data_IF_706587827293
#
_entry.id   IF_706587827293
#
_cell.length_a   1.000
_cell.length_b   1.000
_cell.length_c   1.000
_cell.angle_alpha   90.00
_cell.angle_beta   90.00
_cell.angle_gamma   90.00
#
_symmetry.space_group_name_H-M   'P 1'
#
loop_
_entity.id
_entity.type
_entity.pdbx_description
1 polymer ?
#
# COMPACT_ATOMS: atom_id res chain seq x y z
N UNK A 1 5.97 18.44 10.62
CA UNK A 1 6.30 18.44 11.87
C UNK A 1 6.01 19.61 12.68
N UNK A 2 4.95 19.77 13.63
CA UNK A 2 4.97 20.84 14.23
C UNK A 2 4.65 20.73 15.81
N UNK A 3 5.28 19.49 16.44
CA UNK A 3 4.83 19.14 18.00
C UNK A 3 3.69 18.59 18.22
N UNK A 4 2.85 18.28 16.86
CA UNK A 4 1.74 17.71 17.29
C UNK A 4 2.07 16.22 17.60
N UNK A 5 1.36 15.33 18.98
CA UNK A 5 1.46 13.98 19.07
C UNK A 5 0.27 13.41 18.47
N UNK A 6 0.92 11.49 18.17
CA UNK A 6 -0.14 11.33 17.48
C UNK A 6 -0.22 9.62 18.30
N UNK A 7 -1.47 8.98 18.29
CA UNK A 7 -1.67 7.89 18.48
C UNK A 7 -1.25 6.77 17.90
N UNK A 8 -0.10 5.82 17.93
CA UNK A 8 0.45 5.05 16.86
C UNK A 8 -0.53 3.57 17.59
N UNK A 9 -0.74 2.68 16.38
CA UNK A 9 -1.51 1.82 16.65
C UNK A 9 -1.10 0.52 16.04
N UNK A 10 -1.20 -0.59 16.50
CA UNK A 10 -0.52 -2.04 15.61
C UNK A 10 -1.45 -1.78 14.77
N UNK A 11 -0.55 -2.56 13.00
CA UNK A 11 -1.02 -2.28 12.02
C UNK A 11 -1.74 -4.13 12.06
N UNK A 12 -3.17 -4.52 12.21
CA UNK A 12 -3.72 -5.44 12.04
C UNK A 12 -4.45 -5.49 10.64
N UNK A 13 -5.46 -6.64 10.56
CA UNK A 13 -6.33 -6.74 9.49
C UNK A 13 -7.43 -5.48 9.44
N UNK A 14 -8.02 -5.94 10.23
CA UNK A 14 -8.51 -4.75 10.75
C UNK A 14 -8.66 -3.13 11.06
N UNK A 15 -7.24 -3.07 11.21
CA UNK A 15 -7.19 -1.42 11.02
C UNK A 15 -7.18 -0.88 9.96
N UNK A 16 -7.22 -1.61 8.47
CA UNK A 16 -8.15 -1.00 7.31
C UNK A 16 -9.42 -0.98 7.16
N UNK A 17 -10.33 -1.42 7.93
CA UNK A 17 -11.60 -1.05 7.99
C UNK A 17 -11.86 0.39 7.28
N UNK A 18 -12.62 0.89 6.82
CA UNK A 18 -12.94 2.19 6.04
C UNK A 18 -11.75 3.31 5.68
N UNK A 19 -10.72 2.80 5.64
CA UNK A 19 -9.45 3.50 4.57
C UNK A 19 -9.64 3.25 3.14
N UNK A 20 -10.05 4.54 2.83
CA UNK A 20 -9.68 4.81 1.50
C UNK A 20 -8.83 4.41 0.81
N UNK A 21 -7.06 4.89 1.15
CA UNK A 21 -5.54 5.17 0.88
C UNK A 21 -4.71 4.41 2.07
N UNK A 22 -3.67 2.92 1.72
CA UNK A 22 -3.15 2.97 2.88
C UNK A 22 -1.35 3.01 2.28
N UNK A 23 -0.74 3.97 2.76
CA UNK A 23 0.77 4.11 2.46
C UNK A 23 2.05 3.07 3.45
N UNK A 24 2.15 1.82 2.92
CA UNK A 24 3.35 1.25 3.27
C UNK A 24 4.49 1.63 2.73
N UNK A 25 5.67 0.66 4.03
CA UNK A 25 7.16 0.73 3.75
C UNK A 25 7.53 -0.21 4.68
N UNK A 26 6.45 -1.23 5.12
CA UNK A 26 7.04 -2.48 5.92
C UNK A 26 7.59 -3.79 5.63
N UNK A 27 7.91 -3.72 4.08
CA UNK A 27 9.04 -4.89 3.81
C UNK A 27 8.17 -6.18 3.49
N UNK A 28 8.76 -7.34 4.39
CA UNK A 28 7.66 -8.86 4.06
C UNK A 28 6.70 -9.20 4.99
N UNK A 29 6.39 -7.61 5.81
CA UNK A 29 4.97 -7.87 6.34
C UNK A 29 3.73 -7.19 5.48
N UNK A 30 4.09 -6.78 4.13
CA UNK A 30 3.28 -6.02 3.34
C UNK A 30 3.02 -7.21 2.39
N UNK A 31 3.32 -8.04 2.20
CA UNK A 31 2.17 -9.15 1.76
C UNK A 31 1.55 -9.85 2.52
N UNK A 32 1.39 -9.79 3.98
CA UNK A 32 0.53 -10.03 4.24
C UNK A 32 -0.88 -8.98 4.94
N UNK A 33 0.00 -7.96 4.93
CA UNK A 33 -1.23 -6.40 5.79
C UNK A 33 -1.31 -6.18 4.25
N UNK A 34 -0.71 -5.62 2.46
CA UNK A 34 -1.23 -5.20 2.13
C UNK A 34 -2.94 -5.92 1.29
N UNK A 35 -2.35 -7.15 1.19
CA UNK A 35 -3.49 -7.90 0.56
C UNK A 35 -5.00 -7.52 1.34
N UNK A 36 -4.75 -7.82 3.08
CA UNK A 36 -5.73 -7.54 3.61
C UNK A 36 -6.35 -6.36 3.49
N UNK A 37 -5.19 -5.23 3.56
CA UNK A 37 -6.14 -3.89 3.42
C UNK A 37 -7.36 -3.62 2.20
N UNK A 38 -6.50 -4.24 0.66
CA UNK A 38 -6.70 -4.10 -0.53
C UNK A 38 -8.52 -4.58 -0.50
N UNK A 39 -8.34 -6.08 -0.19
CA UNK A 39 -9.32 -6.59 0.53
C UNK A 39 -10.59 -5.88 0.97
N UNK A 40 -10.38 -5.11 2.12
CA UNK A 40 -10.84 -3.97 2.82
C UNK A 40 -11.51 -2.70 2.18
N UNK A 41 -10.99 -2.57 0.96
CA UNK A 41 -11.59 -1.64 -0.21
C UNK A 41 -10.21 -0.49 -0.25
N UNK A 42 -9.53 -0.57 0.81
CA UNK A 42 -8.11 0.33 0.42
C UNK A 42 -7.51 0.21 -0.60
N UNK A 43 -7.04 1.38 -1.17
CA UNK A 43 -5.73 0.99 -2.62
C UNK A 43 -4.18 1.04 -1.51
N UNK A 44 -3.60 0.25 -1.80
CA UNK A 44 -2.17 0.65 -1.11
C UNK A 44 -1.87 1.27 -2.03
N UNK A 45 -0.43 1.73 -1.71
CA UNK A 45 0.56 2.32 -2.21
C UNK A 45 1.98 1.81 -1.48
N UNK A 46 2.84 0.58 -1.47
CA UNK A 46 3.88 -0.33 -1.24
C UNK A 46 5.10 0.78 -2.09
N UNK A 47 6.05 1.33 -1.25
CA UNK A 47 7.52 1.64 -1.32
C UNK A 47 8.74 0.26 -0.43
N UNK A 48 7.99 -0.75 -0.62
CA UNK A 48 8.88 -1.76 -0.18
C UNK A 48 9.27 -2.84 -1.63
N UNK A 49 9.74 -3.28 -1.42
CA UNK A 49 10.51 -4.64 -1.94
C UNK A 49 9.81 -5.78 -2.27
N UNK A 50 8.47 -5.34 -1.97
CA UNK A 50 7.87 -7.22 -1.80
C UNK A 50 6.56 -7.21 -2.88
N UNK A 51 6.28 -6.46 -3.68
CA UNK A 51 5.65 -6.99 -4.91
C UNK A 51 6.22 -5.87 -6.10
N UNK A 52 7.39 -5.70 -6.45
CA UNK A 52 7.61 -4.89 -7.52
C UNK A 52 8.04 -5.78 -8.73
N UNK A 53 8.18 -7.45 -8.41
CA UNK A 53 8.00 -8.34 -8.99
C UNK A 53 7.14 -9.64 -9.33
N UNK A 54 5.88 -8.89 -8.35
CA UNK A 54 4.61 -9.48 -9.03
C UNK A 54 3.65 -8.97 -10.55
N UNK A 55 4.00 -9.99 -11.34
CA UNK A 55 3.25 -9.44 -12.73
C UNK A 55 1.40 -8.71 -12.49
N UNK A 56 1.21 -9.13 -11.18
CA UNK A 56 0.13 -8.83 -11.01
C UNK A 56 -0.51 -7.34 -10.13
N UNK A 57 0.57 -6.82 -9.89
CA UNK A 57 1.19 -5.03 -9.00
C UNK A 57 1.88 -4.68 -9.79
N UNK A 58 1.37 -3.30 -10.08
CA UNK A 58 1.70 -2.33 -11.11
C UNK A 58 3.16 -1.89 -10.36
N UNK A 59 4.40 -1.77 -11.14
CA UNK A 59 5.55 -0.53 -10.23
C UNK A 59 5.45 0.37 -10.82
N UNK A 60 4.88 1.05 -10.13
CA UNK A 60 4.65 2.71 -10.89
C UNK A 60 5.85 3.94 -10.42
N UNK A 61 6.40 4.22 -11.49
CA UNK A 61 7.04 5.79 -11.47
C UNK A 61 5.80 6.29 -11.81
N UNK A 62 5.66 7.68 -11.60
CA UNK A 62 4.77 8.48 -11.89
C UNK A 62 5.35 9.38 -13.08
N UNK A 63 6.92 9.42 -13.17
CA UNK A 63 7.44 10.15 -14.06
C UNK A 63 7.70 9.55 -15.19
N UNK A 64 7.68 8.10 -15.29
CA UNK A 64 8.38 7.42 -16.20
C UNK A 64 6.92 6.26 -17.04
N UNK A 65 6.14 5.44 -16.55
CA UNK A 65 4.68 5.12 -16.22
C UNK A 65 3.47 5.10 -15.57
N UNK A 66 2.91 6.87 -15.13
CA UNK A 66 2.01 7.22 -14.78
C UNK A 66 0.85 6.11 -15.24
N UNK A 67 0.62 6.13 -16.03
CA UNK A 67 -0.77 5.16 -16.66
C UNK A 67 -1.02 3.79 -16.11
N UNK A 68 0.36 2.96 -15.89
CA UNK A 68 0.31 2.04 -15.26
C UNK A 68 -0.70 1.74 -13.94
N UNK A 69 -0.86 3.28 -12.86
CA UNK A 69 -1.63 2.85 -12.32
C UNK A 69 -2.82 2.22 -12.57
N UNK A 70 -3.62 2.72 -13.58
CA UNK A 70 -4.60 2.06 -14.01
C UNK A 70 -4.86 0.21 -14.03
N UNK A 71 -3.83 -0.36 -13.73
CA UNK A 71 -3.86 -1.73 -14.00
C UNK A 71 -3.74 -2.46 -12.19
N UNK A 72 -4.07 -1.45 -11.41
CA UNK A 72 -4.01 -1.79 -10.17
C UNK A 72 -4.55 -2.60 -10.08
N UNK A 73 -5.11 -4.00 -9.08
CA UNK A 73 -5.94 -4.58 -8.48
C UNK A 73 -5.91 -4.05 -6.67
N UNK A 74 -5.99 -3.35 -6.53
CA UNK A 74 -5.74 -2.57 -5.24
C UNK A 74 -4.45 -2.38 -3.93
N UNK A 75 -3.77 -3.04 -5.08
CA UNK A 75 -1.79 -2.83 -4.59
C UNK A 75 -1.02 -2.29 -5.71
N UNK A 76 -0.27 -1.26 -5.24
CA UNK A 76 0.50 -0.95 -5.96
C UNK A 76 1.92 -0.12 -5.64
N UNK A 77 3.15 -0.71 -6.46
CA UNK A 77 4.43 -1.23 -5.83
C UNK A 77 5.28 0.54 -6.12
N UNK A 78 5.80 1.06 -5.78
CA UNK A 78 6.62 2.14 -5.76
C UNK A 78 8.18 2.19 -5.71
#
# INVERSE_FOLDING_TARGET
MNGKTYVVEEAKPESFENIDIALFAGGSISKTLAPEAAKRGAIVIDNSSAFRMDPEVPLVVPEVNPEDILKHKGIIAN
#
